data_IF_207385756959
#
_entry.id   IF_207385756959
#
_cell.length_a   1.000
_cell.length_b   1.000
_cell.length_c   1.000
_cell.angle_alpha   90.00
_cell.angle_beta   90.00
_cell.angle_gamma   90.00
#
_symmetry.space_group_name_H-M   'P 1'
#
loop_
_entity.id
_entity.type
_entity.pdbx_description
1 polymer ?
#
# COMPACT_ATOMS: atom_id res chain seq x y z
N UNK A 1 47.91 14.25 -24.96
CA UNK A 1 47.72 14.92 -23.40
C UNK A 1 46.74 15.56 -23.59
N UNK A 2 45.64 14.50 -24.41
CA UNK A 2 44.42 15.42 -24.41
C UNK A 2 42.98 14.22 -24.00
N UNK A 3 43.25 13.06 -23.10
CA UNK A 3 42.33 11.81 -23.29
C UNK A 3 42.30 11.95 -21.27
N UNK A 4 42.84 13.15 -20.28
CA UNK A 4 42.81 13.14 -19.32
C UNK A 4 41.59 13.84 -18.45
N UNK A 5 41.53 14.91 -19.42
CA UNK A 5 40.69 15.98 -18.64
C UNK A 5 38.96 15.70 -19.09
N UNK A 6 38.59 14.61 -19.83
CA UNK A 6 37.20 14.25 -19.90
C UNK A 6 36.75 13.30 -18.85
N UNK A 7 37.72 12.66 -18.02
CA UNK A 7 37.52 11.75 -17.39
C UNK A 7 36.80 12.26 -16.22
N UNK A 8 37.30 12.85 -15.73
CA UNK A 8 36.94 13.89 -14.10
C UNK A 8 35.36 14.73 -13.97
N UNK A 9 35.20 15.03 -15.19
CA UNK A 9 33.46 15.84 -15.49
C UNK A 9 32.60 14.67 -15.10
N UNK A 10 32.94 13.44 -15.85
CA UNK A 10 32.09 12.21 -15.90
C UNK A 10 31.63 11.73 -14.43
N UNK A 11 33.08 11.44 -13.65
CA UNK A 11 32.91 10.36 -12.67
C UNK A 11 31.89 11.41 -11.76
N UNK A 12 32.16 13.02 -11.65
CA UNK A 12 31.42 14.16 -10.66
C UNK A 12 30.04 14.17 -11.16
N UNK A 13 29.79 13.80 -12.22
CA UNK A 13 28.55 13.59 -12.90
C UNK A 13 27.72 12.06 -12.87
N UNK A 14 28.02 11.43 -12.70
CA UNK A 14 27.63 9.92 -11.90
C UNK A 14 27.36 9.81 -10.45
N UNK A 15 28.58 10.15 -9.50
CA UNK A 15 28.24 10.71 -8.34
C UNK A 15 27.04 11.35 -7.37
N UNK A 16 26.85 12.98 -8.43
CA UNK A 16 25.08 13.45 -8.00
C UNK A 16 24.47 12.48 -8.29
N UNK A 17 24.43 11.58 -9.51
CA UNK A 17 23.08 11.11 -10.42
C UNK A 17 22.98 9.78 -9.06
N UNK A 18 23.90 9.41 -8.29
CA UNK A 18 23.70 8.02 -7.37
C UNK A 18 23.21 8.62 -6.23
N UNK A 19 22.81 9.60 -5.63
CA UNK A 19 22.16 10.40 -4.87
C UNK A 19 20.91 10.12 -4.64
N UNK A 20 19.62 10.04 -6.23
CA UNK A 20 18.65 10.51 -5.93
C UNK A 20 17.68 8.73 -6.14
N UNK A 21 18.27 8.11 -4.64
CA UNK A 21 18.00 6.49 -4.65
C UNK A 21 15.96 6.82 -4.07
N UNK A 22 15.48 6.85 -5.37
CA UNK A 22 13.62 6.58 -5.34
C UNK A 22 13.28 5.47 -4.56
N UNK A 23 13.18 4.87 -3.33
CA UNK A 23 12.70 4.15 -2.87
C UNK A 23 10.80 3.61 -3.51
N UNK A 24 11.07 2.89 -4.09
CA UNK A 24 9.17 2.24 -4.61
C UNK A 24 8.62 1.98 -3.16
N UNK A 25 7.79 3.74 -2.34
CA UNK A 25 7.29 4.00 -1.27
C UNK A 25 6.00 3.46 -1.72
N UNK A 26 5.15 3.43 -0.80
CA UNK A 26 3.67 2.97 -0.56
C UNK A 26 3.36 4.72 -0.98
N UNK A 27 2.10 4.48 -1.59
CA UNK A 27 1.70 5.38 -2.44
C UNK A 27 0.44 6.30 -1.58
N UNK A 28 0.56 6.36 -0.44
CA UNK A 28 -0.54 7.65 0.13
C UNK A 28 -0.67 7.26 1.29
N UNK A 29 -0.96 8.29 2.18
CA UNK A 29 -1.57 8.83 3.83
C UNK A 29 -2.47 9.87 3.76
N UNK A 30 -3.03 9.34 5.32
CA UNK A 30 -3.96 10.03 5.86
C UNK A 30 -3.34 11.24 6.19
N UNK A 31 -3.46 12.54 5.61
CA UNK A 31 -2.82 14.12 6.27
C UNK A 31 -3.69 14.39 6.84
N UNK A 32 -5.37 14.72 7.12
CA UNK A 32 -5.94 15.33 7.95
C UNK A 32 -6.90 14.04 8.29
N UNK A 33 -7.35 14.06 9.75
CA UNK A 33 -6.19 14.41 10.90
C UNK A 33 -4.63 14.32 10.18
N UNK A 34 -3.71 14.33 11.18
CA UNK A 34 -2.25 13.94 10.44
C UNK A 34 -2.35 12.31 11.36
N UNK A 35 -2.13 11.42 10.31
CA UNK A 35 -1.53 10.06 10.75
C UNK A 35 -0.47 10.00 11.89
N UNK A 36 -0.42 8.67 12.40
CA UNK A 36 1.26 8.62 12.79
C UNK A 36 2.08 8.38 12.48
N UNK A 37 2.31 8.47 11.07
CA UNK A 37 3.03 8.16 10.31
C UNK A 37 3.43 9.64 9.38
N UNK A 38 2.73 10.24 9.01
CA UNK A 38 2.74 11.07 8.93
C UNK A 38 3.12 12.65 9.83
N UNK A 39 2.85 12.78 11.33
CA UNK A 39 2.71 13.60 12.30
C UNK A 39 4.21 12.65 12.79
N UNK A 40 4.74 11.33 12.89
CA UNK A 40 5.86 10.79 13.44
C UNK A 40 6.78 10.34 12.50
N UNK A 41 7.36 10.87 11.14
CA UNK A 41 7.36 10.50 9.88
C UNK A 41 9.35 10.06 10.11
N UNK A 42 9.66 8.64 10.78
CA UNK A 42 10.61 8.39 11.20
C UNK A 42 11.68 8.01 10.26
N UNK A 43 10.93 7.52 9.54
CA UNK A 43 11.72 6.60 8.37
C UNK A 43 11.58 7.63 6.88
N UNK A 44 11.42 9.01 7.21
CA UNK A 44 11.34 9.98 6.07
C UNK A 44 10.26 9.85 5.07
N UNK A 45 9.51 8.66 5.54
CA UNK A 45 8.53 8.58 4.00
C UNK A 45 7.24 8.30 4.95
N UNK A 46 6.12 9.25 4.68
CA UNK A 46 4.46 9.19 5.40
C UNK A 46 3.89 8.35 4.26
N UNK A 47 4.52 8.68 3.40
CA UNK A 47 3.49 7.26 2.44
C UNK A 47 3.88 5.78 2.20
N UNK A 48 4.81 5.43 3.49
CA UNK A 48 5.40 3.95 3.22
C UNK A 48 4.82 2.83 3.78
N UNK A 49 3.67 3.05 4.38
CA UNK A 49 2.89 2.26 5.40
C UNK A 49 1.57 1.34 4.36
N UNK A 50 1.58 0.88 3.39
CA UNK A 50 0.72 0.08 3.14
C UNK A 50 1.01 -1.63 3.22
N UNK A 51 0.78 -1.79 4.63
CA UNK A 51 1.48 -2.62 5.26
C UNK A 51 2.75 -3.28 4.69
N UNK A 52 3.41 -2.48 5.48
CA UNK A 52 4.98 -2.87 5.07
C UNK A 52 5.92 -2.76 3.92
N UNK A 53 4.82 -2.14 3.04
CA UNK A 53 5.35 -1.73 1.39
C UNK A 53 5.72 -3.50 1.18
N UNK A 54 4.94 -4.60 1.61
CA UNK A 54 5.82 -6.08 1.10
C UNK A 54 5.24 -6.43 0.14
N UNK A 55 3.89 -5.63 -0.45
CA UNK A 55 3.25 -6.61 -0.88
C UNK A 55 1.75 -7.20 -1.37
N UNK A 56 1.28 -7.72 -3.08
CA UNK A 56 0.31 -8.43 -2.23
C UNK A 56 0.69 -10.27 -1.99
N UNK A 57 2.38 -9.72 -2.13
CA UNK A 57 2.54 -11.14 -1.70
C UNK A 57 2.84 -11.61 0.04
N UNK A 58 2.89 -10.30 1.22
CA UNK A 58 3.05 -9.79 2.08
C UNK A 58 1.26 -10.35 2.93
N UNK A 59 0.76 -9.60 2.43
CA UNK A 59 -0.59 -9.65 3.04
C UNK A 59 -1.13 -10.92 3.03
N UNK A 60 -0.94 -11.77 1.34
CA UNK A 60 -1.53 -12.73 1.34
C UNK A 60 -0.66 -14.25 1.68
N UNK A 61 0.30 -13.62 2.48
CA UNK A 61 1.41 -14.37 3.31
C UNK A 61 2.25 -15.72 2.15
N UNK A 62 2.44 -15.41 1.15
CA UNK A 62 2.92 -15.68 -0.02
C UNK A 62 1.87 -16.68 -0.72
N UNK A 63 0.72 -16.08 -1.11
CA UNK A 63 -0.26 -16.75 -1.86
C UNK A 63 -0.91 -17.90 -0.93
N UNK A 64 -0.18 -18.23 0.68
CA UNK A 64 -1.06 -18.90 1.29
C UNK A 64 -2.64 -19.05 1.57
N UNK A 65 -2.85 -17.65 1.59
CA UNK A 65 -3.95 -17.24 1.89
C UNK A 65 -4.83 -16.75 0.33
N UNK A 66 -6.18 -16.56 0.89
CA UNK A 66 -7.13 -16.66 -0.02
C UNK A 66 -8.14 -15.52 0.33
N UNK A 67 -7.97 -14.36 -0.72
CA UNK A 67 -9.24 -13.39 -0.12
C UNK A 67 -10.34 -13.30 0.57
N UNK A 68 -10.98 -13.47 1.72
CA UNK A 68 -10.00 -11.68 2.28
C UNK A 68 -9.50 -12.26 3.38
N UNK A 69 -8.71 -13.52 3.58
CA UNK A 69 -8.30 -13.38 4.59
C UNK A 69 -6.55 -12.48 4.31
N UNK A 70 -6.21 -11.86 5.09
CA UNK A 70 -5.20 -10.74 5.20
C UNK A 70 -3.92 -10.91 6.26
N UNK A 71 -3.29 -10.67 5.91
CA UNK A 71 -1.60 -10.34 6.92
C UNK A 71 -1.48 -9.20 6.61
N UNK A 72 -1.55 -8.48 8.05
CA UNK A 72 -1.07 -6.54 7.70
C UNK A 72 -1.24 -6.01 9.39
N UNK A 73 -0.47 -5.15 9.51
CA UNK A 73 -0.71 -4.29 10.54
C UNK A 73 -1.84 -3.51 10.99
N UNK A 74 -2.56 -3.37 11.82
CA UNK A 74 -3.71 -1.96 12.45
C UNK A 74 -2.81 -0.90 11.39
N UNK A 75 -1.85 -0.68 11.66
CA UNK A 75 -1.57 1.01 11.44
C UNK A 75 -0.48 1.16 10.21
N UNK A 76 -0.88 0.05 9.48
CA UNK A 76 -0.10 -0.14 8.19
C UNK A 76 1.53 -0.99 8.44
N UNK A 77 1.34 -1.34 9.37
CA UNK A 77 2.98 -1.60 9.65
C UNK A 77 2.67 -2.80 9.07
N UNK A 78 4.54 -3.55 8.56
CA UNK A 78 3.89 -5.18 8.10
C UNK A 78 3.74 -5.97 9.51
N UNK A 79 3.10 -7.42 8.88
CA UNK A 79 2.25 -8.28 9.53
C UNK A 79 3.29 -8.90 10.51
N UNK A 80 4.84 -9.80 10.29
CA UNK A 80 5.70 -10.33 10.92
C UNK A 80 6.75 -9.24 10.89
N UNK A 81 6.91 -7.84 10.67
CA UNK A 81 7.71 -6.84 11.35
C UNK A 81 7.71 -6.37 12.03
N UNK A 82 8.38 -4.77 12.08
CA UNK A 82 8.37 -4.09 13.89
C UNK A 82 7.17 -3.82 13.37
N UNK A 83 6.27 -3.14 14.47
CA UNK A 83 4.99 -2.30 14.42
C UNK A 83 5.21 -0.49 14.88
N UNK A 84 5.96 -0.30 14.13
CA UNK A 84 6.57 1.47 14.88
C UNK A 84 5.29 2.22 15.00
N UNK A 85 3.90 1.93 14.42
CA UNK A 85 2.64 2.82 14.29
C UNK A 85 1.69 2.30 14.91
N UNK A 86 1.75 0.90 15.58
CA UNK A 86 0.86 0.63 16.78
C UNK A 86 1.93 0.58 17.73
N UNK A 87 0.84 0.62 19.07
CA UNK A 87 1.01 1.12 20.30
C UNK A 87 2.21 0.60 21.15
N UNK A 88 2.88 1.48 21.73
CA UNK A 88 4.22 0.51 22.47
C UNK A 88 5.50 0.73 20.70
N UNK A 89 4.78 1.02 20.10
CA UNK A 89 6.16 1.87 18.94
C UNK A 89 6.58 3.07 18.90
N UNK A 90 7.54 3.55 17.91
CA UNK A 90 8.07 5.22 18.16
C UNK A 90 6.97 5.81 17.37
N UNK A 91 6.21 5.52 16.69
CA UNK A 91 5.36 6.38 16.12
C UNK A 91 4.26 6.55 16.68
N UNK A 92 3.70 5.65 17.76
CA UNK A 92 2.53 5.85 18.39
C UNK A 92 2.72 6.75 19.60
N UNK A 93 2.99 8.08 19.83
CA UNK A 93 3.09 8.90 20.67
C UNK A 93 1.69 9.42 21.47
N UNK A 94 0.82 8.27 20.92
CA UNK A 94 -0.31 9.11 21.88
C UNK A 94 -0.65 10.40 21.82
N UNK A 95 0.12 11.35 20.29
CA UNK A 95 -0.79 12.85 20.22
C UNK A 95 -1.80 12.90 19.30
N UNK A 96 -2.86 13.77 19.98
CA UNK A 96 -3.93 14.05 19.49
C UNK A 96 -3.65 14.79 18.25
N UNK A 97 -4.30 14.58 17.13
CA UNK A 97 -4.09 14.89 16.08
C UNK A 97 -5.31 15.72 15.34
N UNK A 98 -6.40 15.50 15.79
CA UNK A 98 -7.80 16.22 15.41
C UNK A 98 -8.72 16.01 16.83
N UNK A 99 -9.65 17.01 17.04
CA UNK A 99 -10.58 17.26 17.59
C UNK A 99 -12.03 17.35 17.11
N UNK A 100 -13.30 16.81 17.12
CA UNK A 100 -14.33 16.81 16.81
C UNK A 100 -15.52 16.90 17.42
N UNK A 101 -16.29 17.25 17.20
CA UNK A 101 -17.76 16.67 18.17
C UNK A 101 -18.59 15.16 17.48
N UNK A 102 -19.56 14.72 17.97
CA UNK A 102 -20.16 13.48 17.55
C UNK A 102 -21.00 14.13 16.64
N UNK A 103 -21.65 13.41 15.44
CA UNK A 103 -22.21 14.02 14.22
C UNK A 103 -21.89 14.73 13.76
N UNK A 104 -21.04 15.41 14.05
CA UNK A 104 -20.00 16.19 12.92
C UNK A 104 -20.20 15.82 11.41
N UNK A 105 -20.32 16.75 10.76
CA UNK A 105 -19.43 16.32 9.08
C UNK A 105 -18.25 17.08 8.84
N UNK A 106 -17.17 16.27 9.01
CA UNK A 106 -15.87 15.95 8.64
C UNK A 106 -14.73 16.43 7.56
N UNK A 107 -13.70 16.99 7.48
CA UNK A 107 -12.85 16.76 6.57
C UNK A 107 -11.88 16.36 6.86
N UNK A 108 -11.21 14.94 5.63
CA UNK A 108 -10.57 13.96 5.95
C UNK A 108 -9.86 14.14 4.92
N UNK A 109 -8.66 14.10 5.13
CA UNK A 109 -7.43 14.68 3.24
C UNK A 109 -6.77 13.38 3.56
N UNK A 110 -6.36 12.86 2.35
CA UNK A 110 -5.66 11.70 1.71
C UNK A 110 -5.09 11.80 0.84
N UNK A 111 -3.31 11.53 0.94
CA UNK A 111 -2.76 12.47 -0.17
C UNK A 111 -2.00 10.95 -1.13
N UNK A 112 -2.50 10.89 -2.03
CA UNK A 112 -2.14 9.76 -3.10
C UNK A 112 -1.17 10.17 -3.52
N UNK A 113 0.46 9.54 -3.98
CA UNK A 113 1.80 9.58 -4.80
C UNK A 113 1.40 8.84 -5.65
N UNK A 114 0.66 7.41 -5.66
CA UNK A 114 0.55 6.93 -6.98
C UNK A 114 -0.90 6.10 -6.88
N UNK A 115 -1.54 6.17 -7.77
CA UNK A 115 -3.00 5.57 -7.74
C UNK A 115 -2.54 3.65 -8.10
N UNK A 116 -3.68 3.63 -7.39
CA UNK A 116 -3.36 1.88 -7.39
C UNK A 116 -5.19 1.73 -8.16
N UNK A 117 -6.29 2.60 -8.31
CA UNK A 117 -7.29 2.56 -8.39
C UNK A 117 -8.00 1.81 -6.83
N UNK A 118 -9.31 1.45 -7.15
CA UNK A 118 -9.65 0.43 -5.86
C UNK A 118 -10.62 1.82 -4.77
N UNK A 119 -10.67 1.76 -4.08
CA UNK A 119 -11.61 2.48 -2.98
C UNK A 119 -10.70 2.31 -1.43
N UNK A 120 -10.65 3.82 -0.16
CA UNK A 120 -10.71 4.24 0.65
C UNK A 120 -12.08 3.78 1.40
N UNK A 121 -11.66 3.80 2.89
CA UNK A 121 -12.50 3.65 4.07
C UNK A 121 -12.48 4.12 4.91
N UNK A 122 -12.61 4.74 6.13
CA UNK A 122 -12.47 5.07 7.39
C UNK A 122 -13.15 4.70 8.09
N UNK A 123 -12.56 4.16 9.36
CA UNK A 123 -12.66 3.76 10.35
C UNK A 123 -12.21 4.26 11.72
N UNK A 124 -13.53 4.17 12.79
CA UNK A 124 -12.90 4.74 13.88
C UNK A 124 -13.21 3.25 14.90
N UNK A 125 -11.81 3.23 15.93
CA UNK A 125 -12.26 2.25 17.02
C UNK A 125 -11.84 3.48 18.29
N UNK A 126 -13.02 3.33 19.38
CA UNK A 126 -12.57 3.69 20.44
C UNK A 126 -11.63 2.57 21.17
N UNK A 127 -10.77 3.33 22.00
CA UNK A 127 -9.75 2.47 22.83
C UNK A 127 -10.67 3.45 24.62
N UNK A 128 -10.53 2.48 25.01
CA UNK A 128 -10.99 2.93 26.51
C UNK A 128 -10.03 2.72 27.52
N UNK A 129 -8.90 2.29 27.37
CA UNK A 129 -8.21 2.79 28.09
C UNK A 129 -6.91 2.88 27.05
N UNK A 130 -6.04 3.91 27.54
CA UNK A 130 -5.27 4.36 26.36
C UNK A 130 -3.76 3.27 26.41
N UNK A 131 -3.54 3.05 27.72
CA UNK A 131 -2.91 1.80 28.17
C UNK A 131 -2.85 0.53 27.35
N UNK A 132 -3.84 0.41 26.54
CA UNK A 132 -4.20 -1.11 26.80
C UNK A 132 -4.59 -1.08 24.89
N UNK A 133 -4.50 -0.15 24.26
CA UNK A 133 -4.49 0.16 22.55
C UNK A 133 -3.98 -0.96 22.00
N UNK A 134 -3.10 -1.41 21.95
CA UNK A 134 -2.44 -2.58 21.35
C UNK A 134 -3.54 -3.72 21.38
N UNK A 135 -4.18 -4.03 22.94
CA UNK A 135 -5.35 -5.16 23.14
C UNK A 135 -6.68 -5.04 22.06
N UNK A 136 -6.71 -3.37 22.42
CA UNK A 136 -8.07 -2.98 22.12
C UNK A 136 -8.39 -2.47 20.54
N UNK A 137 -7.32 -2.67 19.74
CA UNK A 137 -7.26 -2.07 18.61
C UNK A 137 -7.12 -2.86 17.59
N UNK A 138 -8.28 -3.44 17.04
CA UNK A 138 -8.84 -4.52 16.22
C UNK A 138 -9.67 -4.24 14.96
N UNK A 139 -9.58 -5.26 14.43
CA UNK A 139 -10.37 -5.41 13.33
C UNK A 139 -11.55 -4.88 13.63
N UNK A 140 -12.31 -5.85 14.24
CA UNK A 140 -13.92 -6.13 15.60
C UNK A 140 -13.59 -4.44 15.71
N UNK A 141 -13.30 -3.99 16.51
CA UNK A 141 -13.46 -2.59 17.14
C UNK A 141 -13.52 -1.60 16.01
N UNK A 142 -12.70 -1.51 14.86
CA UNK A 142 -12.82 -0.48 13.88
C UNK A 142 -14.01 -0.83 13.35
N UNK A 143 -14.68 -2.00 13.04
CA UNK A 143 -16.01 -2.27 12.17
C UNK A 143 -16.97 -1.74 12.83
N UNK A 144 -16.99 -1.26 13.76
CA UNK A 144 -18.47 -0.99 15.11
C UNK A 144 -18.16 0.94 14.56
N UNK A 145 -17.43 1.69 13.51
CA UNK A 145 -17.59 2.61 13.11
C UNK A 145 -17.01 2.72 11.81
N UNK A 146 -17.60 1.95 10.97
CA UNK A 146 -17.18 2.93 9.43
C UNK A 146 -18.10 4.14 8.99
N UNK A 147 -17.01 4.89 8.86
CA UNK A 147 -17.29 6.35 8.36
C UNK A 147 -18.35 6.40 7.12
N UNK A 148 -19.39 7.04 6.99
CA UNK A 148 -20.04 7.17 5.42
C UNK A 148 -19.55 8.78 5.10
N UNK A 149 -19.56 8.91 3.49
CA UNK A 149 -19.80 10.28 3.16
C UNK A 149 -20.65 11.28 3.33
N UNK A 150 -20.92 12.44 3.79
CA UNK A 150 -21.46 13.41 4.00
C UNK A 150 -22.45 13.52 2.84
N UNK A 151 -23.68 13.65 2.95
CA UNK A 151 -24.38 14.43 1.68
C UNK A 151 -24.41 15.71 1.44
N UNK A 152 -23.17 16.26 0.91
CA UNK A 152 -22.53 17.64 0.96
C UNK A 152 -22.24 18.08 -0.86
N UNK A 153 -22.33 18.88 -1.28
CA UNK A 153 -22.11 19.03 -2.73
C UNK A 153 -20.72 18.53 -2.92
N UNK A 154 -20.47 17.80 -3.99
CA UNK A 154 -19.19 17.45 -4.40
C UNK A 154 -18.73 16.08 -3.82
N UNK A 155 -19.16 15.59 -2.80
CA UNK A 155 -19.42 14.36 -2.57
C UNK A 155 -19.54 13.50 -3.48
N UNK A 156 -18.27 11.71 -3.36
CA UNK A 156 -18.43 10.80 -4.82
C UNK A 156 -19.39 10.49 -4.97
N UNK A 157 -20.09 9.83 -3.70
CA UNK A 157 -20.84 8.91 -3.28
C UNK A 157 -21.31 8.97 -1.79
N UNK A 158 -22.26 9.89 -1.54
CA UNK A 158 -22.71 10.04 -0.29
C UNK A 158 -23.46 9.06 0.62
N UNK A 159 -23.24 8.50 1.47
CA UNK A 159 -23.89 7.45 2.40
C UNK A 159 -22.82 6.37 1.80
N UNK A 160 -21.61 6.01 1.44
CA UNK A 160 -21.37 5.34 1.13
C UNK A 160 -19.95 5.15 1.93
N UNK A 161 -19.69 4.21 2.64
CA UNK A 161 -18.35 3.97 3.21
C UNK A 161 -16.81 4.10 1.82
N UNK A 162 -17.45 3.87 0.74
CA UNK A 162 -16.22 3.92 -0.34
C UNK A 162 -15.66 4.91 -1.06
N UNK A 163 -14.74 5.43 -1.06
CA UNK A 163 -14.01 6.64 -1.74
C UNK A 163 -13.39 6.13 -2.58
N UNK A 164 -13.72 6.39 -3.98
CA UNK A 164 -13.19 5.68 -5.25
C UNK A 164 -11.91 6.36 -5.43
N UNK A 165 -10.54 5.72 -5.36
CA UNK A 165 -9.01 6.83 -6.01
C UNK A 165 -9.33 7.59 -7.29
N UNK A 166 -9.26 8.60 -7.37
CA UNK A 166 -8.89 9.23 -8.61
C UNK A 166 -7.47 9.31 -9.25
N UNK A 167 -6.69 8.90 -9.35
CA UNK A 167 -5.52 9.38 -9.38
C UNK A 167 -4.56 9.90 -8.18
N UNK A 168 -3.03 10.37 -8.93
CA UNK A 168 -1.87 10.84 -7.75
C UNK A 168 -2.80 12.28 -7.63
N UNK A 169 -2.81 12.89 -6.33
CA UNK A 169 -3.03 14.08 -5.83
C UNK A 169 -3.64 14.36 -4.41
N UNK A 170 -3.88 15.27 -3.82
CA UNK A 170 -4.58 15.36 -2.31
C UNK A 170 -6.28 15.61 -2.54
N UNK A 171 -6.87 14.82 -1.70
CA UNK A 171 -8.21 14.54 -1.90
C UNK A 171 -8.66 15.12 -0.20
N UNK A 172 -9.58 16.01 -0.47
CA UNK A 172 -10.51 16.27 1.29
C UNK A 172 -12.07 15.46 0.95
N UNK A 173 -12.11 14.93 1.21
CA UNK A 173 -13.40 14.34 1.53
C UNK A 173 -14.32 14.52 2.47
N UNK A 174 -15.56 14.58 2.61
CA UNK A 174 -16.58 14.99 3.82
C UNK A 174 -17.00 13.89 4.10
N UNK A 175 -16.61 13.53 5.51
CA UNK A 175 -17.20 12.76 6.20
C UNK A 175 -17.90 12.22 7.81
N UNK A 176 -18.85 12.00 7.62
CA UNK A 176 -20.40 11.89 8.74
C UNK A 176 -20.06 11.90 9.83
N UNK A 177 -19.41 11.75 11.01
CA UNK A 177 -19.21 11.00 12.30
C UNK A 177 -20.46 10.66 12.87
N UNK A 178 -20.46 9.51 13.10
CA UNK A 178 -21.85 8.85 14.06
C UNK A 178 -21.92 9.78 15.23
N UNK A 179 -23.39 9.71 15.69
CA UNK A 179 -23.67 10.04 17.11
C UNK A 179 -23.69 9.15 17.70
N UNK A 180 -23.04 9.53 19.45
CA UNK A 180 -23.06 8.60 20.29
C UNK A 180 -21.12 8.08 20.38
N UNK A 181 -20.74 8.54 19.55
CA UNK A 181 -19.18 8.43 19.51
C UNK A 181 -18.07 9.06 19.73
N UNK A 182 -17.76 9.14 21.20
CA UNK A 182 -17.38 9.80 22.19
C UNK A 182 -15.70 9.21 22.72
N UNK A 183 -14.73 10.27 22.75
CA UNK A 183 -13.50 9.60 23.30
C UNK A 183 -13.35 10.89 23.70
N UNK A 184 -12.77 11.05 24.98
CA UNK A 184 -12.15 12.58 25.62
C UNK A 184 -10.34 12.96 25.27
N UNK A 185 -9.63 11.99 24.95
CA UNK A 185 -8.32 12.15 24.27
C UNK A 185 -7.62 12.08 25.83
N UNK A 186 -7.95 10.93 26.94
CA UNK A 186 -7.20 11.77 28.07
C UNK A 186 -7.64 10.10 28.92
N UNK A 187 -9.23 9.44 29.29
CA UNK A 187 -9.33 8.29 29.65
C UNK A 187 -9.87 7.52 28.83
N UNK A 188 -10.32 7.90 27.73
CA UNK A 188 -10.27 7.02 26.31
C UNK A 188 -10.12 8.14 25.20
N UNK A 189 -9.53 7.09 24.25
CA UNK A 189 -8.85 7.73 22.87
C UNK A 189 -9.68 7.00 21.62
N UNK A 190 -9.91 7.50 20.79
CA UNK A 190 -10.07 7.37 19.27
C UNK A 190 -9.31 7.45 18.68
N UNK A 191 -8.83 6.10 17.95
CA UNK A 191 -8.21 6.01 16.73
C UNK A 191 -8.73 5.26 15.30
N UNK A 192 -8.37 6.93 14.88
CA UNK A 192 -9.13 6.22 13.12
C UNK A 192 -7.98 5.91 12.39
N UNK A 193 -8.59 4.99 11.62
CA UNK A 193 -7.85 4.37 10.18
C UNK A 193 -8.37 4.52 9.43
N UNK A 194 -7.58 4.90 8.39
CA UNK A 194 -7.37 5.25 7.00
C UNK A 194 -6.58 3.57 6.02
N UNK A 195 -8.03 2.91 5.43
CA UNK A 195 -7.63 1.62 4.79
C UNK A 195 -7.95 2.06 3.17
N UNK A 196 -6.79 1.54 2.37
CA UNK A 196 -6.98 1.37 1.14
C UNK A 196 -6.67 -0.16 0.53
N UNK A 197 -7.92 -0.14 -0.21
CA UNK A 197 -8.46 -1.63 -0.48
C UNK A 197 -8.03 -1.07 -2.15
N UNK A 198 -6.48 -1.71 -2.74
CA UNK A 198 -6.61 -1.25 -4.45
C UNK A 198 -7.44 -1.95 -5.21
N UNK A 199 -7.61 -1.77 -6.85
CA UNK A 199 -8.47 -2.36 -7.79
C UNK A 199 -7.52 -2.46 -8.40
N UNK A 200 -6.12 -2.66 -8.84
CA UNK A 200 -5.50 -2.70 -10.11
C UNK A 200 -5.02 -3.81 -10.39
N UNK A 201 -5.28 -4.71 -9.22
CA UNK A 201 -4.93 -6.28 -9.48
C UNK A 201 -5.82 -7.91 -9.72
N UNK A 202 -7.18 -6.71 -8.62
CA UNK A 202 -8.05 -7.64 -8.79
C UNK A 202 -9.19 -6.65 -8.81
N UNK A 203 -10.63 -7.22 -9.03
CA UNK A 203 -12.03 -6.12 -8.83
C UNK A 203 -12.28 -6.79 -7.20
N UNK A 204 -12.52 -5.65 -6.16
CA UNK A 204 -13.26 -5.76 -4.96
C UNK A 204 -14.28 -6.46 -5.06
N UNK A 205 -15.12 -6.83 -4.37
CA UNK A 205 -16.04 -7.07 -4.11
C UNK A 205 -17.04 -5.97 -3.84
N UNK A 206 -18.07 -5.84 -4.31
CA UNK A 206 -19.18 -4.59 -4.11
C UNK A 206 -19.19 -3.39 -4.43
N UNK A 207 -17.65 -3.45 -5.46
CA UNK A 207 -17.02 -2.45 -6.20
C UNK A 207 -18.45 -1.84 -6.62
N UNK A 208 -18.73 -0.37 -6.84
CA UNK A 208 -19.74 0.16 -7.65
C UNK A 208 -19.67 0.04 -8.79
N UNK A 209 -20.57 -0.47 -9.58
CA UNK A 209 -20.40 -0.55 -11.14
C UNK A 209 -20.21 0.81 -11.92
N UNK A 210 -19.76 1.63 -11.59
CA UNK A 210 -19.65 3.12 -11.97
C UNK A 210 -17.88 3.14 -11.80
N UNK A 211 -17.15 2.17 -11.11
CA UNK A 211 -15.85 2.38 -10.63
C UNK A 211 -15.64 0.95 -10.88
N UNK A 212 -16.01 0.09 -11.54
CA UNK A 212 -15.81 -0.90 -11.54
C UNK A 212 -14.72 -1.27 -12.78
N UNK A 213 -13.68 -1.86 -12.58
CA UNK A 213 -13.12 -2.47 -13.87
C UNK A 213 -13.26 -3.76 -14.66
N UNK A 214 -14.29 -3.92 -15.54
CA UNK A 214 -14.68 -4.64 -16.43
C UNK A 214 -13.31 -5.82 -17.30
N UNK A 215 -12.32 -5.18 -17.13
CA UNK A 215 -11.01 -6.31 -17.66
C UNK A 215 -10.37 -6.71 -16.34
N UNK A 216 -10.47 -6.85 -14.95
CA UNK A 216 -9.79 -7.35 -13.92
C UNK A 216 -10.72 -8.53 -13.72
N UNK A 217 -10.13 -9.93 -12.93
CA UNK A 217 -11.14 -10.89 -12.28
C UNK A 217 -11.32 -10.48 -10.76
N UNK A 218 -12.39 -10.95 -10.45
CA UNK A 218 -12.79 -10.66 -9.28
C UNK A 218 -12.15 -10.63 -8.04
N UNK A 219 -11.63 -10.41 -7.05
CA UNK A 219 -10.59 -10.59 -5.69
C UNK A 219 -11.30 -11.99 -5.26
N UNK A 220 -10.33 -12.83 -4.78
CA UNK A 220 -10.60 -14.43 -4.68
C UNK A 220 -10.92 -15.45 -5.60
N UNK A 221 -11.01 -14.94 -6.82
CA UNK A 221 -11.77 -16.05 -7.86
C UNK A 221 -10.07 -16.00 -8.58
N UNK A 222 -9.75 -17.46 -8.98
CA UNK A 222 -8.35 -18.05 -9.37
C UNK A 222 -7.13 -17.18 -8.17
N UNK A 223 -7.29 -17.36 -6.83
CA UNK A 223 -6.39 -16.92 -6.12
C UNK A 223 -6.03 -15.46 -6.51
N UNK A 224 -6.73 -14.67 -6.98
CA UNK A 224 -6.34 -13.33 -6.95
C UNK A 224 -7.19 -11.90 -5.82
N UNK A 225 -5.77 -11.46 -5.70
CA UNK A 225 -5.29 -10.81 -4.32
C UNK A 225 -5.40 -9.44 -4.66
N UNK A 226 -5.98 -8.49 -3.57
CA UNK A 226 -5.75 -6.67 -4.32
C UNK A 226 -4.44 -6.49 -3.89
N UNK A 227 -3.61 -5.56 -5.06
CA UNK A 227 -2.23 -5.73 -4.66
C UNK A 227 -1.96 -4.45 -3.14
N UNK A 228 -1.59 -4.55 -2.11
CA UNK A 228 -0.89 -3.69 -1.58
C UNK A 228 0.66 -3.63 -1.85
N UNK A 229 1.03 -2.26 -2.19
CA UNK A 229 2.19 -1.98 -3.10
C UNK A 229 3.17 -2.87 -2.69
N UNK A 230 3.62 -3.85 -3.63
CA UNK A 230 4.92 -4.57 -3.62
C UNK A 230 5.62 -4.20 -5.47
N UNK A 231 6.80 -3.52 -5.09
CA UNK A 231 7.36 -4.56 -6.43
C UNK A 231 7.74 -6.08 -5.95
N UNK A 232 7.09 -6.46 -7.35
CA UNK A 232 7.14 -7.98 -7.47
C UNK A 232 8.16 -8.37 -7.27
N UNK A 233 8.64 -9.59 -7.07
CA UNK A 233 9.27 -11.06 -7.37
C UNK A 233 10.58 -10.58 -7.11
N UNK A 234 11.20 -10.48 -6.63
CA UNK A 234 13.07 -10.20 -6.09
C UNK A 234 13.01 -10.73 -4.96
N UNK A 235 13.45 -12.11 -4.69
CA UNK A 235 13.50 -12.74 -3.20
C UNK A 235 15.02 -12.52 -2.91
N UNK A 236 15.41 -11.83 -1.86
CA UNK A 236 16.34 -11.96 -1.29
C UNK A 236 17.42 -10.71 -1.44
N UNK A 237 16.64 -9.43 -2.36
CA UNK A 237 17.80 -8.27 -2.41
C UNK A 237 18.85 -8.14 -3.47
N UNK A 238 18.21 -9.43 -4.46
CA UNK A 238 19.06 -9.45 -5.32
C UNK A 238 18.87 -8.49 -6.65
N UNK A 239 20.19 -8.14 -7.25
CA UNK A 239 19.64 -7.53 -8.65
C UNK A 239 20.22 -8.64 -9.70
N UNK A 240 19.17 -8.99 -10.99
CA UNK A 240 19.47 -9.56 -11.84
C UNK A 240 18.40 -9.71 -12.76
N UNK A 241 18.28 -10.71 -13.75
CA UNK A 241 17.02 -11.36 -13.91
C UNK A 241 16.46 -12.65 -13.67
N UNK A 242 15.69 -12.62 -13.48
CA UNK A 242 15.48 -13.89 -12.44
C UNK A 242 14.31 -14.72 -13.38
N UNK A 243 13.80 -15.83 -13.61
CA UNK A 243 12.97 -16.67 -14.92
C UNK A 243 11.69 -16.20 -13.66
N UNK A 244 10.75 -16.26 -14.67
CA UNK A 244 9.19 -16.13 -14.28
C UNK A 244 8.58 -17.62 -13.87
N UNK A 245 9.12 -18.39 -13.05
CA UNK A 245 9.06 -20.44 -12.83
C UNK A 245 7.52 -20.51 -12.75
N UNK A 246 6.67 -19.61 -12.34
CA UNK A 246 5.14 -19.67 -12.14
C UNK A 246 4.64 -19.85 -13.39
N UNK A 247 5.14 -18.80 -13.88
CA UNK A 247 4.31 -18.79 -15.44
C UNK A 247 5.39 -19.46 -16.37
N UNK A 248 6.05 -20.70 -16.33
CA UNK A 248 6.58 -21.41 -17.42
C UNK A 248 7.04 -20.71 -17.84
N UNK A 249 8.47 -19.84 -17.38
CA UNK A 249 9.41 -18.93 -17.92
C UNK A 249 9.15 -19.02 -19.26
N UNK A 250 7.86 -18.10 -19.56
CA UNK A 250 7.26 -17.57 -20.41
C UNK A 250 7.95 -15.75 -20.69
N UNK A 251 8.11 -15.49 -19.68
CA UNK A 251 8.99 -14.14 -19.46
C UNK A 251 9.87 -14.36 -18.26
N UNK A 252 10.72 -13.01 -17.69
CA UNK A 252 11.23 -12.80 -17.28
C UNK A 252 11.48 -11.37 -16.43
N UNK A 253 11.64 -11.62 -14.36
CA UNK A 253 11.38 -10.17 -14.03
C UNK A 253 13.31 -9.95 -13.91
N UNK A 254 13.55 -8.43 -14.80
CA UNK A 254 14.61 -7.72 -14.27
C UNK A 254 14.18 -7.05 -13.12
N UNK A 255 15.17 -7.46 -12.14
CA UNK A 255 15.48 -7.15 -10.56
C UNK A 255 16.54 -5.87 -10.68
N UNK A 256 16.32 -4.82 -9.99
CA UNK A 256 16.94 -3.67 -9.94
C UNK A 256 17.34 -3.58 -8.69
N UNK A 257 18.01 -2.16 -8.02
CA UNK A 257 17.16 -1.19 -6.71
C UNK A 257 16.56 -0.36 -7.16
N UNK A 258 15.91 -0.31 -8.15
CA UNK A 258 14.53 0.84 -8.82
C UNK A 258 13.47 -0.28 -9.03
N UNK A 259 13.31 -1.62 -8.32
CA UNK A 259 12.11 -2.32 -8.70
C UNK A 259 12.41 -3.82 -9.52
N UNK A 260 11.46 -4.17 -9.76
CA UNK A 260 11.15 -5.13 -11.40
C UNK A 260 10.42 -4.91 -12.09
N UNK A 261 10.96 -5.24 -13.50
CA UNK A 261 10.02 -5.20 -14.45
C UNK A 261 10.23 -6.50 -15.19
N UNK A 262 8.78 -6.67 -15.85
CA UNK A 262 8.57 -8.27 -16.47
C UNK A 262 8.62 -7.78 -17.76
N UNK A 263 9.23 -8.56 -18.51
CA UNK A 263 9.36 -9.06 -19.73
C UNK A 263 9.20 -10.39 -20.60
N UNK A 264 8.16 -10.39 -20.45
CA UNK A 264 7.84 -11.10 -21.62
C UNK A 264 8.73 -11.86 -22.92
N UNK A 265 9.07 -12.94 -23.33
CA UNK A 265 9.93 -13.21 -24.14
C UNK A 265 9.02 -13.68 -25.85
N UNK A 266 9.94 -13.14 -26.21
CA UNK A 266 9.12 -13.36 -28.13
C UNK A 266 8.67 -14.46 -28.06
N UNK A 267 7.43 -14.55 -29.13
CA UNK A 267 6.45 -15.73 -28.98
C UNK A 267 7.49 -17.13 -29.45
N UNK A 268 6.70 -18.28 -28.65
CA UNK A 268 7.79 -19.45 -28.44
C UNK A 268 8.96 -19.90 -28.13
N UNK A 269 9.32 -18.32 -27.38
CA UNK A 269 10.82 -18.61 -26.59
C UNK A 269 10.61 -18.85 -24.96
N UNK A 270 11.60 -19.20 -24.27
CA UNK A 270 11.17 -19.64 -23.08
C UNK A 270 12.54 -18.44 -22.26
N UNK A 271 12.43 -17.89 -21.19
CA UNK A 271 13.21 -17.35 -20.40
C UNK A 271 14.61 -18.31 -20.18
N UNK A 272 15.82 -18.21 -20.26
CA UNK A 272 17.11 -19.42 -19.78
C UNK A 272 17.00 -18.47 -18.37
N UNK A 273 17.40 -19.09 -17.15
CA UNK A 273 17.97 -18.60 -15.89
C UNK A 273 19.71 -18.75 -16.62
N UNK A 274 19.92 -19.26 -16.85
CA UNK A 274 21.50 -19.65 -16.88
C UNK A 274 22.74 -19.02 -18.13
N UNK A 275 21.67 -18.40 -19.04
CA UNK A 275 22.05 -17.36 -20.61
C UNK A 275 21.43 -15.78 -19.95
N UNK A 276 20.52 -15.72 -19.32
CA UNK A 276 19.80 -14.60 -19.36
C UNK A 276 19.10 -13.72 -20.10
N UNK A 277 18.67 -15.01 -21.54
CA UNK A 277 17.93 -15.08 -22.27
C UNK A 277 16.92 -15.29 -22.89
N UNK A 278 16.19 -14.95 -23.45
CA UNK A 278 14.98 -15.94 -24.44
C UNK A 278 15.61 -16.67 -25.40
N UNK A 279 15.28 -18.19 -24.58
CA UNK A 279 15.80 -19.15 -25.76
C UNK A 279 14.57 -20.17 -25.93
N UNK A 280 15.35 -20.95 -26.82
CA UNK A 280 14.38 -22.34 -27.55
C UNK A 280 13.85 -23.15 -26.22
N UNK A 281 12.44 -23.44 -26.33
CA UNK A 281 12.44 -23.94 -25.31
C UNK A 281 13.10 -25.07 -24.68
N UNK A 282 13.68 -26.02 -25.82
CA UNK A 282 14.60 -27.24 -25.53
C UNK A 282 15.65 -27.07 -24.63
N UNK A 283 16.06 -25.68 -24.93
CA UNK A 283 17.47 -25.30 -23.93
C UNK A 283 16.89 -25.07 -22.73
N UNK A 284 15.89 -24.57 -22.56
CA UNK A 284 15.38 -24.10 -21.15
C UNK A 284 14.73 -25.09 -20.41
N UNK A 285 15.35 -25.20 -19.11
CA UNK A 285 15.25 -25.99 -17.60
C UNK A 285 14.46 -24.44 -16.96
N UNK A 286 12.91 -25.22 -16.76
CA UNK A 286 12.48 -24.19 -16.36
C UNK A 286 11.79 -24.75 -15.13
N UNK A 287 12.50 -25.04 -13.89
CA UNK A 287 12.25 -25.57 -12.30
C UNK A 287 11.93 -24.58 -11.53
N UNK A 288 11.43 -24.70 -10.97
CA UNK A 288 11.32 -23.60 -9.23
C UNK A 288 12.35 -23.97 -8.52
#
# INVERSE_FOLDING_TARGET
MRTYARAASLVLAFAIAACLLQHAEAHGYLAVPASRNALHNTDYCPQCLNAGGEGPAAVSAGNTLQWPLSHHGMCGDSYTGERKHEYGGVSATGTITGTYTEGQVVNLTTVITASHKGRFTYRVCVIEDPASELAELTEECLDKHVLVQADVAGAQNPGSPYWYDRGTGSYTMSYQLPQGLTCDGVNARCVMQWYYLTGNSCEPPNTDPKYASPQLPSCGSNNAYPEEDATCGCSGGKSGLFADVAGGCKGFFNCGSSGSHYMACPITTLFNPATKNCDWPSAVTCKA
#
